data_IF_736671782721
#
_entry.id   IF_736671782721
#
_cell.length_a   1.000
_cell.length_b   1.000
_cell.length_c   1.000
_cell.angle_alpha   90.00
_cell.angle_beta   90.00
_cell.angle_gamma   90.00
#
_symmetry.space_group_name_H-M   'P 1'
#
loop_
_entity.id
_entity.type
_entity.pdbx_description
1 polymer ?
#
# COMPACT_ATOMS: atom_id res chain seq x y z
N UNK A 1 22.12 -5.98 -1.15
CA UNK A 1 21.00 -5.88 -2.12
C UNK A 1 19.51 -5.68 -1.10
N UNK A 2 19.24 -5.55 -0.14
CA UNK A 2 18.36 -5.52 0.64
C UNK A 2 18.13 -3.97 1.26
N UNK A 3 19.13 -3.19 1.25
CA UNK A 3 19.27 -1.51 0.90
C UNK A 3 18.53 -1.04 0.30
N UNK A 4 19.02 -1.84 -1.11
CA UNK A 4 18.41 -1.03 -2.58
C UNK A 4 17.35 -1.42 -2.36
N UNK A 5 16.61 -2.29 -2.30
CA UNK A 5 15.33 -2.91 -2.34
C UNK A 5 14.32 -2.02 -1.34
N UNK A 6 14.97 -1.27 -0.35
CA UNK A 6 14.41 -0.61 0.84
C UNK A 6 14.32 0.55 0.18
N UNK A 7 15.39 1.06 -0.40
CA UNK A 7 15.45 2.14 -1.13
C UNK A 7 14.34 2.49 -2.13
N UNK A 8 13.96 1.81 -3.16
CA UNK A 8 13.31 1.60 -4.13
C UNK A 8 11.97 1.43 -3.45
N UNK A 9 11.75 0.98 -2.43
CA UNK A 9 10.54 0.78 -1.70
C UNK A 9 9.68 2.05 -1.37
N UNK A 10 10.85 2.57 -0.23
CA UNK A 10 10.46 4.04 0.47
C UNK A 10 10.60 5.48 -1.07
N UNK A 11 10.85 5.19 -2.34
CA UNK A 11 10.72 6.15 -3.11
C UNK A 11 9.81 5.73 -3.46
N UNK A 12 9.03 4.51 -4.17
CA UNK A 12 7.60 4.31 -4.38
C UNK A 12 6.72 4.64 -3.76
N UNK A 13 6.99 4.24 -2.17
CA UNK A 13 5.54 5.06 -1.22
C UNK A 13 5.51 6.61 -1.38
N UNK A 14 6.63 6.69 -1.32
CA UNK A 14 7.01 8.92 -1.03
C UNK A 14 6.67 8.90 -2.50
N UNK A 15 5.71 8.51 -3.18
CA UNK A 15 5.49 8.96 -4.51
C UNK A 15 4.03 7.92 -4.70
N UNK A 16 3.44 8.03 -3.95
CA UNK A 16 2.32 7.24 -3.76
C UNK A 16 1.24 7.67 -4.71
N UNK A 17 1.28 9.21 -4.54
CA UNK A 17 -0.06 10.12 -5.67
C UNK A 17 0.45 9.69 -7.17
N UNK A 18 1.91 9.12 -7.63
CA UNK A 18 2.10 8.64 -8.76
C UNK A 18 1.49 7.44 -9.10
N UNK A 19 1.72 6.70 -7.90
CA UNK A 19 1.33 5.13 -8.17
C UNK A 19 -0.30 5.04 -8.06
N UNK A 20 -0.94 5.65 -7.70
CA UNK A 20 -2.60 6.33 -8.37
C UNK A 20 -2.93 6.37 -9.57
N UNK A 21 -1.83 7.63 -10.09
CA UNK A 21 -1.95 7.62 -11.64
C UNK A 21 -2.45 6.23 -12.54
N UNK A 22 -1.75 5.51 -11.70
CA UNK A 22 -1.95 4.08 -12.82
C UNK A 22 -2.60 3.04 -13.10
N UNK A 23 -4.16 3.88 -11.76
CA UNK A 23 -4.79 3.25 -12.09
C UNK A 23 -6.18 3.73 -13.26
N UNK A 24 -6.76 3.25 -13.83
CA UNK A 24 -7.87 3.74 -14.32
C UNK A 24 -8.99 4.53 -14.26
N UNK A 25 -9.68 4.86 -14.37
CA UNK A 25 -10.95 6.32 -14.14
C UNK A 25 -11.65 4.96 -13.10
N UNK A 26 -12.48 4.00 -13.53
CA UNK A 26 -13.38 2.98 -12.70
C UNK A 26 -12.72 2.82 -11.81
N UNK A 27 -11.31 1.97 -11.79
CA UNK A 27 -10.20 2.04 -10.70
C UNK A 27 -10.08 3.27 -9.87
N UNK A 28 -9.71 3.97 -10.36
CA UNK A 28 -9.62 5.37 -9.23
C UNK A 28 -11.16 5.88 -8.73
N UNK A 29 -11.71 5.75 -9.49
CA UNK A 29 -13.66 5.99 -8.85
C UNK A 29 -13.51 5.38 -7.70
N UNK A 30 -13.26 3.81 -7.62
CA UNK A 30 -13.66 2.88 -6.88
C UNK A 30 -12.57 2.77 -5.73
N UNK A 31 -11.44 3.29 -5.84
CA UNK A 31 -10.85 3.29 -4.83
C UNK A 31 -11.70 4.53 -3.88
N UNK A 32 -11.68 5.87 -4.56
CA UNK A 32 -12.43 6.61 -3.70
C UNK A 32 -13.49 6.38 -3.09
N UNK A 33 -14.22 5.79 -3.72
CA UNK A 33 -15.31 5.76 -2.60
C UNK A 33 -15.00 4.19 -1.62
N UNK A 34 -14.06 3.91 -1.86
CA UNK A 34 -13.78 2.82 -0.39
C UNK A 34 -12.81 3.61 0.45
N UNK A 35 -12.21 4.74 0.14
CA UNK A 35 -11.29 5.60 1.31
C UNK A 35 -12.18 5.99 1.73
N UNK A 36 -13.55 6.62 1.18
CA UNK A 36 -14.41 7.52 1.63
C UNK A 36 -15.20 6.66 2.59
N UNK A 37 -15.57 5.53 2.23
CA UNK A 37 -16.28 4.53 3.21
C UNK A 37 -15.13 4.57 4.77
N UNK A 38 -14.03 3.89 4.04
CA UNK A 38 -13.21 3.60 5.64
C UNK A 38 -13.50 4.77 6.23
N UNK A 39 -13.11 5.74 5.96
CA UNK A 39 -13.31 7.14 6.83
C UNK A 39 -14.69 7.19 7.55
N UNK A 40 -15.43 7.18 6.90
CA UNK A 40 -16.91 7.01 8.03
C UNK A 40 -16.85 5.68 8.85
N UNK A 41 -16.74 4.90 8.45
CA UNK A 41 -16.56 3.72 9.13
C UNK A 41 -15.22 3.56 10.74
N UNK A 42 -14.59 3.89 10.51
CA UNK A 42 -13.35 4.28 11.24
C UNK A 42 -13.86 5.19 12.56
N UNK A 43 -14.47 6.37 11.40
CA UNK A 43 -15.12 7.64 12.70
C UNK A 43 -16.27 6.95 13.64
N UNK A 44 -17.02 6.48 13.27
CA UNK A 44 -18.40 5.37 13.83
C UNK A 44 -17.55 4.65 14.88
N UNK A 45 -16.27 3.68 14.50
CA UNK A 45 -15.89 2.52 15.33
C UNK A 45 -15.03 3.42 16.86
N UNK A 46 -14.49 4.90 16.74
CA UNK A 46 -13.75 5.14 17.17
C UNK A 46 -14.54 5.52 17.99
N UNK A 47 -15.96 6.14 17.84
CA UNK A 47 -16.75 7.09 18.83
C UNK A 47 -17.33 5.67 19.73
N UNK A 48 -17.18 4.25 18.87
CA UNK A 48 -17.86 3.01 19.89
C UNK A 48 -17.11 2.90 21.23
N UNK A 49 -15.40 2.37 20.55
CA UNK A 49 -14.18 2.42 20.55
C UNK A 49 -13.49 3.10 22.10
N UNK A 50 -13.89 4.06 21.68
CA UNK A 50 -12.67 5.25 22.09
C UNK A 50 -11.32 5.35 21.50
N UNK A 51 -11.03 6.29 21.09
CA UNK A 51 -9.39 6.33 20.33
C UNK A 51 -8.35 6.19 21.01
N UNK A 52 -8.24 5.74 21.80
CA UNK A 52 -7.16 4.47 22.07
C UNK A 52 -6.88 3.62 21.49
N UNK A 53 -7.94 2.85 21.85
CA UNK A 53 -8.06 1.71 21.54
C UNK A 53 -8.38 1.37 19.77
N UNK A 54 -8.49 2.45 19.00
CA UNK A 54 -8.95 2.75 17.99
C UNK A 54 -7.65 2.66 17.05
N UNK A 55 -6.87 3.70 17.89
CA UNK A 55 -5.23 3.80 17.47
C UNK A 55 -4.37 2.39 17.34
N UNK A 56 -4.27 2.23 18.55
CA UNK A 56 -3.67 0.53 18.47
C UNK A 56 -4.13 0.02 17.54
N UNK A 57 -5.13 -0.38 17.24
CA UNK A 57 -6.14 -1.26 16.27
C UNK A 57 -5.33 -0.60 14.69
N UNK A 58 -5.62 -0.07 14.29
CA UNK A 58 -4.73 0.60 13.28
C UNK A 58 -3.32 0.77 12.88
N UNK A 59 -2.91 0.80 14.52
CA UNK A 59 -1.32 0.96 13.66
C UNK A 59 -0.62 -0.64 13.74
N UNK A 60 -1.27 -2.01 14.29
CA UNK A 60 -0.96 -3.27 14.19
C UNK A 60 -1.52 -3.80 12.91
N UNK A 61 -2.82 -3.33 11.98
CA UNK A 61 -3.47 -2.71 10.93
C UNK A 61 -2.32 -2.57 10.41
N UNK A 62 -1.70 -1.67 10.54
CA UNK A 62 -1.03 -0.75 9.36
C UNK A 62 0.25 -1.61 9.52
N UNK A 63 1.07 -2.20 10.27
CA UNK A 63 2.14 -2.82 10.48
C UNK A 63 2.03 -4.27 9.82
N UNK A 64 0.87 -5.01 9.65
CA UNK A 64 0.77 -6.43 8.85
C UNK A 64 0.65 -5.67 7.40
N UNK A 65 -0.25 -4.59 7.31
CA UNK A 65 -0.24 -4.06 5.61
C UNK A 65 1.12 -4.14 4.91
N UNK A 66 1.71 -3.67 5.92
CA UNK A 66 3.27 -2.93 4.99
C UNK A 66 3.92 -3.96 5.31
N UNK A 67 3.86 -4.82 5.95
CA UNK A 67 4.85 -6.45 5.78
C UNK A 67 4.39 -7.26 4.51
N UNK A 68 3.21 -6.95 4.23
CA UNK A 68 2.60 -7.84 3.17
C UNK A 68 2.70 -7.04 1.68
N UNK A 69 2.61 -5.46 1.84
CA UNK A 69 3.06 -5.13 1.02
C UNK A 69 4.57 -5.20 0.54
N UNK A 70 5.24 -4.87 1.10
CA UNK A 70 6.66 -5.04 1.28
C UNK A 70 6.95 -6.42 0.64
N UNK A 71 6.47 -7.55 0.88
CA UNK A 71 6.79 -8.72 0.42
C UNK A 71 6.30 -8.90 -1.07
N UNK A 72 5.26 -8.36 -1.51
CA UNK A 72 4.47 -8.07 -2.75
C UNK A 72 5.46 -6.95 -3.80
N UNK A 73 6.21 -6.18 -3.14
CA UNK A 73 6.84 -5.04 -4.26
C UNK A 73 8.05 -5.98 -3.87
N UNK A 74 8.59 -6.85 -3.37
CA UNK A 74 10.21 -8.07 -3.11
C UNK A 74 9.84 -8.62 -4.70
N UNK A 75 9.11 -9.41 -4.20
CA UNK A 75 8.18 -10.68 -5.65
C UNK A 75 7.69 -9.56 -6.75
N UNK A 76 7.19 -8.53 -7.07
CA UNK A 76 7.10 -8.44 -7.80
C UNK A 76 8.38 -7.48 -8.97
N UNK A 77 9.21 -7.13 -8.21
CA UNK A 77 10.47 -6.74 -8.08
C UNK A 77 11.44 -7.47 -9.02
N UNK A 78 11.40 -8.84 -7.99
CA UNK A 78 12.01 -10.18 -8.95
C UNK A 78 11.81 -10.91 -10.39
N UNK A 79 10.26 -11.05 -10.07
CA UNK A 79 9.64 -11.12 -11.70
C UNK A 79 10.14 -9.78 -12.73
N UNK A 80 10.10 -9.27 -12.22
CA UNK A 80 10.29 -7.96 -13.64
C UNK A 80 11.68 -8.37 -14.03
N UNK A 81 12.78 -8.23 -12.94
CA UNK A 81 14.09 -8.19 -13.20
C UNK A 81 14.44 -9.51 -14.43
N UNK A 82 13.53 -10.65 -13.78
CA UNK A 82 13.61 -12.15 -14.54
C UNK A 82 12.81 -11.62 -16.03
N UNK A 83 11.84 -10.76 -15.87
CA UNK A 83 11.47 -10.76 -17.35
C UNK A 83 12.03 -10.09 -18.17
N UNK A 84 12.46 -8.45 -17.74
CA UNK A 84 13.68 -7.74 -18.27
C UNK A 84 14.98 -8.69 -19.04
N UNK A 85 15.52 -9.66 -17.78
CA UNK A 85 16.64 -10.26 -18.31
C UNK A 85 16.29 -11.21 -19.61
N UNK A 86 14.92 -12.02 -19.78
CA UNK A 86 14.51 -12.58 -20.77
C UNK A 86 14.53 -11.92 -21.87
N UNK A 87 13.68 -10.72 -22.30
CA UNK A 87 13.55 -9.76 -22.89
C UNK A 87 14.77 -8.96 -23.90
N UNK A 88 16.22 -9.53 -23.39
CA UNK A 88 17.58 -8.84 -23.29
C UNK A 88 17.75 -10.08 -24.41
N UNK A 89 17.90 -11.13 -23.93
CA UNK A 89 18.48 -12.40 -24.34
C UNK A 89 17.68 -12.22 -25.86
#
# INVERSE_FOLDING_TARGET
MQSELEFIYRNTMEHFSDVLHMLDADELSHYNECTAALSRQAQELAGLLGQERMEKYTDVLAERDILVEQAIFRRGLALGLRLGALAVL
#
